data_IF_066561320180
#
_entry.id   IF_066561320180
#
_cell.length_a   1.000
_cell.length_b   1.000
_cell.length_c   1.000
_cell.angle_alpha   90.00
_cell.angle_beta   90.00
_cell.angle_gamma   90.00
#
_symmetry.space_group_name_H-M   'P 1'
#
loop_
_entity.id
_entity.type
_entity.pdbx_description
1 polymer ?
#
# COMPACT_ATOMS: atom_id res chain seq x y z
N UNK A 1 -3.04 17.67 -22.36
CA UNK A 1 -2.73 16.62 -21.25
C UNK A 1 -3.03 15.93 -21.39
N UNK A 2 -2.56 14.65 -21.33
CA UNK A 2 -3.69 13.03 -21.14
C UNK A 2 -4.00 13.38 -20.08
N UNK A 3 -5.75 12.48 -20.17
CA UNK A 3 -6.14 12.59 -18.60
C UNK A 3 -6.52 10.67 -18.59
N UNK A 4 -5.61 10.60 -17.70
CA UNK A 4 -5.81 8.09 -17.36
C UNK A 4 -7.12 8.26 -17.55
N UNK A 5 -7.66 7.10 -17.67
CA UNK A 5 -9.00 6.38 -18.00
C UNK A 5 -8.77 5.74 -16.52
N UNK A 6 -7.92 5.61 -15.79
CA UNK A 6 -7.59 5.38 -14.52
C UNK A 6 -7.28 6.44 -13.34
N UNK A 7 -7.75 6.69 -12.41
CA UNK A 7 -7.39 7.72 -11.15
C UNK A 7 -7.30 6.86 -10.26
N UNK A 8 -6.15 6.52 -9.39
CA UNK A 8 -6.29 6.36 -8.32
C UNK A 8 -6.70 7.10 -6.85
N UNK A 9 -8.08 6.58 -5.98
CA UNK A 9 -8.55 6.91 -5.25
C UNK A 9 -7.91 6.55 -3.80
N UNK A 10 -6.84 6.85 -3.30
CA UNK A 10 -5.80 6.27 -1.98
C UNK A 10 -6.96 6.38 -1.05
N UNK A 11 -7.80 7.06 -0.76
CA UNK A 11 -8.76 7.00 0.15
C UNK A 11 -9.49 6.33 0.49
N UNK A 12 -10.11 6.19 -0.95
CA UNK A 12 -11.05 4.30 -0.64
C UNK A 12 -10.11 3.47 -1.11
N UNK A 13 -8.76 3.07 -1.68
CA UNK A 13 -8.46 2.04 -1.74
C UNK A 13 -7.44 1.55 -0.47
N UNK A 14 -7.28 2.32 0.05
CA UNK A 14 -6.77 1.94 1.69
C UNK A 14 -7.85 1.83 2.74
N UNK A 15 -9.16 2.43 2.58
CA UNK A 15 -10.76 2.32 3.42
C UNK A 15 -11.00 0.85 3.16
N UNK A 16 -11.14 0.59 1.91
CA UNK A 16 -11.36 -0.81 1.51
C UNK A 16 -10.43 -1.88 2.20
N UNK A 17 -9.22 -1.54 2.07
CA UNK A 17 -8.10 -2.34 2.48
C UNK A 17 -8.09 -2.69 3.94
N UNK A 18 -8.49 -1.67 4.84
CA UNK A 18 -8.72 -1.36 6.08
C UNK A 18 -9.92 -2.53 6.49
N UNK A 19 -10.71 -2.06 6.22
CA UNK A 19 -12.16 -2.25 6.00
C UNK A 19 -12.60 -3.92 6.07
N UNK A 20 -11.76 -4.37 4.79
CA UNK A 20 -12.17 -5.54 4.28
C UNK A 20 -10.78 -6.56 4.71
N UNK A 21 -10.12 -6.02 5.94
CA UNK A 21 -9.03 -7.02 6.04
C UNK A 21 -9.32 -7.89 6.23
N UNK A 22 -9.99 -8.25 7.23
CA UNK A 22 -10.49 -9.69 8.49
C UNK A 22 -10.84 -11.12 7.05
N UNK A 23 -11.28 -10.28 5.93
CA UNK A 23 -11.65 -11.11 4.83
C UNK A 23 -10.42 -12.20 4.02
N UNK A 24 -9.15 -11.67 4.62
CA UNK A 24 -8.01 -12.23 3.78
C UNK A 24 -7.67 -13.39 5.30
N UNK A 25 -8.47 -13.58 5.91
CA UNK A 25 -8.57 -14.85 6.90
C UNK A 25 -6.96 -15.16 7.37
N UNK A 26 -6.42 -13.84 7.92
CA UNK A 26 -5.26 -13.49 8.52
C UNK A 26 -5.35 -13.79 9.74
N UNK A 27 -3.84 -14.44 10.79
CA UNK A 27 -4.14 -15.46 12.05
C UNK A 27 -2.80 -14.57 12.15
N UNK A 28 -3.03 -13.86 13.83
CA UNK A 28 -1.44 -13.64 14.55
C UNK A 28 -0.55 -14.19 14.45
N UNK A 29 -0.58 -16.12 14.32
CA UNK A 29 0.33 -16.72 13.85
C UNK A 29 0.69 -17.32 12.88
N UNK A 30 0.18 -16.67 11.92
CA UNK A 30 0.87 -16.89 10.66
C UNK A 30 1.69 -16.35 10.09
N UNK A 31 2.66 -17.19 9.40
CA UNK A 31 4.08 -16.11 9.07
C UNK A 31 3.76 -15.33 7.87
N UNK A 32 4.79 -14.32 7.91
CA UNK A 32 5.02 -13.31 7.34
C UNK A 32 4.50 -13.13 5.53
N UNK A 33 4.83 -14.65 4.99
CA UNK A 33 4.61 -15.40 3.65
C UNK A 33 2.92 -14.52 3.22
N UNK A 34 2.46 -15.47 3.70
CA UNK A 34 1.32 -15.35 3.77
C UNK A 34 0.33 -14.05 3.60
N UNK A 35 0.98 -13.60 5.07
CA UNK A 35 0.60 -11.67 4.58
C UNK A 35 0.63 -11.51 3.83
N UNK A 36 2.19 -11.53 3.06
CA UNK A 36 2.63 -10.82 1.30
C UNK A 36 1.39 -11.34 0.65
N UNK A 37 1.30 -12.71 0.63
CA UNK A 37 0.10 -13.39 -0.69
C UNK A 37 -1.03 -13.04 -0.29
N UNK A 38 -1.81 -12.91 0.73
CA UNK A 38 -2.97 -12.70 0.83
C UNK A 38 -3.34 -10.98 0.33
N UNK A 39 -2.25 -10.11 0.89
CA UNK A 39 -2.58 -8.66 0.74
C UNK A 39 -2.19 -8.51 -0.81
N UNK A 40 -1.46 -8.92 -1.32
CA UNK A 40 -1.07 -8.85 -2.88
C UNK A 40 -2.53 -9.21 -4.13
N UNK A 41 -2.81 -10.18 -2.99
CA UNK A 41 -4.43 -10.93 -4.12
C UNK A 41 -5.16 -10.05 -3.68
N UNK A 42 -5.43 -9.48 -2.70
CA UNK A 42 -6.37 -8.42 -2.32
C UNK A 42 -6.42 -6.89 -3.39
N UNK A 43 -5.14 -6.60 -3.59
CA UNK A 43 -4.86 -5.16 -4.37
C UNK A 43 -5.51 -6.07 -6.29
N UNK A 44 -5.07 -7.09 -6.21
CA UNK A 44 -5.23 -7.72 -7.59
C UNK A 44 -6.99 -7.62 -7.50
N UNK A 45 -7.12 -8.33 -6.85
CA UNK A 45 -8.87 -7.68 -6.82
C UNK A 45 -9.29 -6.76 -6.98
N UNK A 46 -8.77 -5.77 -6.11
CA UNK A 46 -9.02 -4.72 -5.79
C UNK A 46 -9.27 -3.83 -7.70
N UNK A 47 -8.07 -3.70 -8.11
CA UNK A 47 -7.52 -3.80 -9.39
C UNK A 47 -8.78 -4.07 -10.37
N UNK A 48 -8.82 -5.38 -10.21
CA UNK A 48 -9.95 -6.36 -11.48
C UNK A 48 -11.62 -5.49 -11.28
N UNK A 49 -11.54 -5.39 -10.26
CA UNK A 49 -13.09 -4.77 -9.83
C UNK A 49 -12.82 -3.76 -9.86
N UNK A 50 -11.70 -2.04 -10.91
CA UNK A 50 -11.91 -0.99 -10.98
C UNK A 50 -11.58 -1.27 -12.72
N UNK A 51 -11.32 -2.04 -13.08
CA UNK A 51 -11.49 -2.59 -14.21
C UNK A 51 -10.20 -2.66 -14.98
N UNK A 52 -9.23 -2.42 -14.12
CA UNK A 52 -7.55 -2.89 -14.58
C UNK A 52 -7.42 -3.95 -14.81
N UNK A 53 -6.61 -4.75 -15.75
CA UNK A 53 -5.88 -5.73 -15.82
C UNK A 53 -4.86 -5.75 -14.87
N UNK A 54 -4.68 -7.36 -14.23
CA UNK A 54 -3.66 -7.26 -13.06
C UNK A 54 -3.02 -8.62 -13.01
N UNK A 55 -1.35 -8.37 -13.09
CA UNK A 55 -0.40 -9.29 -13.45
C UNK A 55 0.58 -9.54 -12.52
N UNK A 56 0.92 -10.27 -11.64
CA UNK A 56 2.06 -10.84 -10.67
C UNK A 56 3.27 -10.93 -11.29
N UNK A 57 4.24 -11.07 -10.37
CA UNK A 57 5.78 -10.87 -10.56
C UNK A 57 5.76 -10.40 -12.02
N UNK A 58 5.62 -9.30 -12.70
CA UNK A 58 5.38 -8.73 -13.65
C UNK A 58 6.91 -8.26 -14.16
N UNK A 59 7.58 -8.54 -14.89
CA UNK A 59 8.74 -8.02 -15.44
C UNK A 59 8.49 -6.47 -16.38
N UNK A 60 7.55 -6.28 -16.85
CA UNK A 60 7.14 -5.47 -17.80
C UNK A 60 6.92 -6.51 -19.42
N UNK A 61 5.99 -5.93 -20.22
CA UNK A 61 6.16 -6.96 -20.93
C UNK A 61 7.11 -6.63 -22.39
N UNK A 62 7.97 -7.01 -22.47
CA UNK A 62 8.72 -7.34 -23.56
C UNK A 62 9.93 -8.36 -23.52
N UNK A 63 9.33 -9.68 -24.07
CA UNK A 63 10.13 -10.89 -24.02
C UNK A 63 11.78 -11.44 -24.37
N UNK A 64 12.21 -9.89 -24.93
CA UNK A 64 13.32 -10.21 -25.82
C UNK A 64 14.31 -9.48 -24.91
N UNK A 65 14.67 -9.28 -23.39
CA UNK A 65 15.60 -8.39 -22.66
C UNK A 65 16.07 -9.11 -21.52
N UNK A 66 16.71 -9.95 -20.74
CA UNK A 66 17.05 -10.66 -20.19
C UNK A 66 17.63 -10.15 -19.26
N UNK A 67 16.45 -9.11 -17.85
CA UNK A 67 17.11 -8.94 -16.82
C UNK A 67 16.09 -7.77 -16.42
N UNK A 68 14.65 -7.89 -15.78
CA UNK A 68 14.33 -7.26 -14.79
C UNK A 68 14.32 -7.73 -13.56
N UNK A 69 14.13 -6.77 -12.28
CA UNK A 69 13.72 -7.10 -11.49
C UNK A 69 11.77 -7.35 -11.43
N UNK A 70 11.14 -8.07 -10.70
CA UNK A 70 9.89 -8.21 -11.04
C UNK A 70 8.98 -7.81 -10.23
N UNK A 71 8.33 -6.86 -10.66
CA UNK A 71 7.26 -6.07 -9.90
C UNK A 71 6.25 -6.99 -8.94
N UNK A 72 6.28 -6.72 -8.04
CA UNK A 72 5.18 -7.64 -6.97
C UNK A 72 3.80 -7.88 -7.55
N UNK A 73 3.31 -7.01 -8.37
CA UNK A 73 2.36 -6.44 -8.69
C UNK A 73 1.68 -5.21 -9.73
N UNK A 74 1.14 -5.18 -10.52
CA UNK A 74 1.22 -4.49 -11.50
C UNK A 74 -0.44 -4.64 -11.92
N UNK A 75 -0.84 -2.67 -12.42
CA UNK A 75 -2.02 -2.99 -12.93
C UNK A 75 -2.25 -2.25 -14.25
N UNK A 76 -2.89 -2.72 -15.27
CA UNK A 76 -2.77 -2.20 -16.29
C UNK A 76 -4.81 -1.52 -16.88
N UNK A 77 -4.47 -0.51 -17.94
CA UNK A 77 -5.72 -0.22 -18.21
C UNK A 77 -5.30 0.37 -19.80
N UNK A 78 -6.62 0.22 -20.85
CA UNK A 78 -6.30 0.57 -22.17
C UNK A 78 -5.91 1.87 -22.20
N UNK A 79 -5.29 2.67 -23.05
CA UNK A 79 -5.16 3.70 -23.72
C UNK A 79 -6.00 4.40 -24.31
N UNK A 80 -6.35 5.56 -23.86
CA UNK A 80 -7.35 6.35 -25.00
C UNK A 80 -7.47 6.43 -26.00
N UNK A 81 -6.01 6.31 -26.94
CA UNK A 81 -6.11 6.61 -28.06
C UNK A 81 -4.84 6.10 -29.00
N UNK A 82 -4.15 5.13 -28.20
CA UNK A 82 -3.72 3.90 -28.99
C UNK A 82 -4.18 2.67 -29.09
N UNK A 83 -5.00 2.30 -27.84
CA UNK A 83 -5.96 1.08 -27.57
C UNK A 83 -4.55 -0.02 -27.16
N UNK A 84 -3.42 0.73 -27.31
CA UNK A 84 -2.37 -0.63 -26.33
C UNK A 84 -2.94 -0.56 -24.37
N UNK A 85 -2.24 -1.34 -24.03
CA UNK A 85 -2.15 -1.34 -22.44
C UNK A 85 -1.22 -0.55 -22.01
N UNK A 86 -1.27 0.08 -21.13
CA UNK A 86 -0.48 0.81 -19.97
C UNK A 86 -0.39 0.68 -18.72
N UNK A 87 0.55 1.02 -18.06
CA UNK A 87 0.85 0.46 -16.60
C UNK A 87 0.45 2.08 -16.23
N UNK A 88 -0.32 1.67 -14.96
CA UNK A 88 -1.22 2.58 -14.36
C UNK A 88 -1.03 2.46 -12.38
N UNK A 89 -0.45 1.18 -12.24
CA UNK A 89 -0.10 1.55 -11.06
C UNK A 89 0.46 -0.02 -10.48
N UNK A 90 1.77 0.56 -9.51
CA UNK A 90 2.37 -0.73 -9.17
C UNK A 90 2.26 -0.77 -7.75
N UNK A 91 2.39 -2.46 -7.22
CA UNK A 91 2.07 -2.75 -5.78
C UNK A 91 3.28 -3.40 -5.62
N UNK A 92 4.26 -3.31 -4.88
CA UNK A 92 5.32 -3.40 -4.24
C UNK A 92 5.44 -3.76 -2.69
N UNK A 93 6.24 -4.89 -2.10
CA UNK A 93 6.00 -4.89 -0.58
C UNK A 93 7.93 -5.15 -0.85
N UNK A 94 8.30 -4.87 0.83
CA UNK A 94 9.60 -5.46 0.92
C UNK A 94 9.76 -4.98 2.58
N UNK A 95 10.54 -5.45 2.61
CA UNK A 95 11.50 -5.50 4.60
C UNK A 95 12.26 -4.18 4.62
N UNK A 96 11.74 -3.41 5.72
CA UNK A 96 13.00 -1.84 5.83
C UNK A 96 13.86 -2.25 6.75
N UNK A 97 15.14 -2.44 6.68
CA UNK A 97 16.42 -2.40 7.55
C UNK A 97 17.10 -1.42 7.40
N UNK A 98 17.44 -0.94 8.73
CA UNK A 98 18.31 0.27 9.39
C UNK A 98 19.50 0.16 7.84
N UNK A 99 19.96 -0.61 7.50
CA UNK A 99 21.16 -0.48 6.75
C UNK A 99 20.82 -0.98 5.14
N UNK A 100 19.70 -0.74 4.72
CA UNK A 100 19.13 -1.29 3.78
C UNK A 100 18.27 -0.32 2.99
N UNK A 101 17.93 1.26 3.35
CA UNK A 101 17.34 2.16 2.84
C UNK A 101 17.29 2.03 1.23
N UNK A 102 18.51 1.62 0.37
CA UNK A 102 18.77 2.23 -0.84
C UNK A 102 18.18 1.33 -1.69
N UNK A 103 18.17 0.12 -1.18
CA UNK A 103 18.11 -1.22 -1.95
C UNK A 103 16.23 -1.01 -1.83
N UNK A 104 15.57 -0.90 -1.31
CA UNK A 104 14.25 -1.12 -0.63
C UNK A 104 13.60 0.41 -1.59
N UNK A 105 14.28 1.56 -1.45
CA UNK A 105 13.90 2.53 -2.58
C UNK A 105 14.02 2.39 -3.71
N UNK A 106 14.97 1.48 -3.92
CA UNK A 106 15.62 0.92 -5.54
C UNK A 106 14.70 -0.30 -5.77
N UNK A 107 14.03 -1.00 -5.16
CA UNK A 107 12.85 -1.95 -5.12
C UNK A 107 12.20 -1.16 -6.18
N UNK A 108 11.32 -0.67 -4.86
CA UNK A 108 9.65 0.04 -5.23
C UNK A 108 9.87 1.34 -6.14
N UNK A 109 11.10 1.90 -6.30
CA UNK A 109 10.82 2.73 -7.39
C UNK A 109 11.55 2.57 -8.87
N UNK A 110 11.96 1.46 -8.45
CA UNK A 110 12.45 0.32 -9.87
C UNK A 110 11.82 1.42 -11.51
N UNK A 111 12.43 1.61 -12.50
CA UNK A 111 11.64 2.39 -13.33
C UNK A 111 11.67 1.15 -13.89
N UNK A 112 10.50 0.86 -15.22
CA UNK A 112 10.10 0.04 -16.62
C UNK A 112 11.29 0.97 -17.70
N UNK A 113 11.14 -0.49 -18.18
CA UNK A 113 11.80 -0.09 -19.59
C UNK A 113 11.58 0.87 -20.29
N UNK A 114 10.83 1.46 -20.46
CA UNK A 114 9.69 2.21 -21.01
C UNK A 114 10.57 4.17 -20.86
N UNK A 115 11.11 3.70 -19.45
CA UNK A 115 11.82 4.92 -19.16
C UNK A 115 10.68 5.45 -17.94
N UNK A 116 9.30 5.21 -18.05
CA UNK A 116 8.29 5.52 -17.77
C UNK A 116 7.91 5.35 -16.26
N UNK A 117 8.17 5.81 -15.33
CA UNK A 117 7.24 5.65 -13.95
C UNK A 117 6.24 5.89 -14.48
N UNK A 118 5.28 4.61 -13.69
CA UNK A 118 3.83 4.60 -13.29
C UNK A 118 3.26 5.71 -12.72
N UNK A 119 2.21 6.18 -13.05
CA UNK A 119 1.38 7.49 -12.19
C UNK A 119 1.27 7.13 -10.25
N UNK A 120 0.70 5.95 -10.30
CA UNK A 120 0.39 5.51 -9.20
C UNK A 120 1.50 4.10 -8.42
N UNK A 121 1.72 4.21 -7.27
CA UNK A 121 2.76 3.02 -6.65
C UNK A 121 1.60 3.36 -5.25
N UNK A 122 1.56 1.57 -5.16
CA UNK A 122 1.31 1.23 -3.28
C UNK A 122 2.64 0.54 -3.11
N UNK A 123 3.18 0.81 -1.37
CA UNK A 123 4.30 -0.15 -0.75
C UNK A 123 3.92 -0.86 0.20
N UNK A 124 4.08 -1.78 0.28
CA UNK A 124 3.54 -2.76 1.45
C UNK A 124 4.71 -2.87 2.50
N UNK A 125 5.40 -2.05 2.81
CA UNK A 125 6.64 -1.82 4.03
C UNK A 125 6.77 -2.54 5.28
N UNK A 126 7.16 -3.98 5.35
CA UNK A 126 7.48 -4.44 6.71
C UNK A 126 8.38 -3.55 7.68
N UNK A 127 8.20 -3.04 8.77
CA UNK A 127 9.74 -2.56 10.08
C UNK A 127 8.97 -3.03 11.12
N UNK A 128 10.16 -3.00 11.86
CA UNK A 128 9.99 -3.56 13.27
C UNK A 128 9.75 -1.93 14.05
N UNK A 129 10.16 -1.11 13.10
CA UNK A 129 10.30 0.54 14.55
C UNK A 129 9.48 1.18 13.64
N UNK A 130 8.99 2.48 14.27
CA UNK A 130 8.06 3.71 13.48
C UNK A 130 9.07 4.61 13.19
N UNK A 131 10.03 4.76 14.04
CA UNK A 131 10.94 6.04 13.83
C UNK A 131 11.18 5.70 12.25
N UNK A 132 11.90 4.47 11.66
CA UNK A 132 12.60 4.09 10.78
C UNK A 132 11.91 3.82 9.72
N UNK A 133 10.22 4.03 9.39
CA UNK A 133 9.20 4.20 8.69
C UNK A 133 9.20 5.75 8.59
N UNK A 134 8.96 6.37 9.47
CA UNK A 134 8.98 8.37 9.06
C UNK A 134 10.16 8.58 8.62
N UNK A 135 11.76 8.05 9.09
CA UNK A 135 12.72 8.71 8.23
C UNK A 135 13.03 7.94 6.77
N UNK A 136 12.11 6.71 6.75
CA UNK A 136 12.23 6.45 5.06
C UNK A 136 11.66 7.35 4.31
N UNK A 137 10.43 7.31 4.77
CA UNK A 137 9.07 8.20 4.09
C UNK A 137 10.44 9.92 3.87
N UNK A 138 10.90 10.49 4.81
CA UNK A 138 11.52 11.69 4.10
C UNK A 138 12.25 11.51 3.28
N UNK A 139 13.03 10.39 3.50
CA UNK A 139 14.35 10.15 2.58
C UNK A 139 13.96 9.59 0.93
N UNK A 140 12.69 8.98 0.97
CA UNK A 140 11.71 8.57 -0.30
C UNK A 140 11.45 10.13 -1.40
N UNK A 141 11.21 11.03 -0.19
CA UNK A 141 10.60 12.36 -0.84
C UNK A 141 11.32 13.65 -0.89
N UNK A 142 12.08 13.40 -0.43
CA UNK A 142 13.76 14.21 -0.78
C UNK A 142 14.42 13.81 -1.35
N UNK A 143 15.04 12.28 -1.88
CA UNK A 143 16.42 11.91 -2.88
C UNK A 143 15.99 11.52 -4.01
N UNK A 144 14.60 10.78 -4.24
CA UNK A 144 13.69 10.23 -5.20
C UNK A 144 12.60 11.16 -6.10
N UNK A 145 12.64 10.81 -7.19
CA UNK A 145 11.41 11.59 -7.98
C UNK A 145 10.31 10.24 -8.25
N UNK A 146 9.52 10.66 -7.22
CA UNK A 146 8.56 10.23 -6.45
C UNK A 146 6.99 9.82 -7.64
N UNK A 147 6.42 9.04 -7.98
CA UNK A 147 5.16 9.28 -9.06
C UNK A 147 4.46 10.53 -8.16
N UNK A 148 3.20 10.34 -9.32
CA UNK A 148 2.14 11.38 -8.96
C UNK A 148 1.55 11.37 -8.03
N UNK A 149 1.43 10.12 -7.11
CA UNK A 149 0.64 9.76 -6.33
C UNK A 149 1.38 8.37 -5.66
N UNK A 150 1.74 8.14 -4.52
CA UNK A 150 2.17 7.22 -4.02
C UNK A 150 1.64 6.84 -2.27
N UNK A 151 1.40 5.69 -2.36
CA UNK A 151 0.48 5.35 -0.82
C UNK A 151 1.57 4.30 -0.13
N UNK A 152 1.90 4.92 0.60
CA UNK A 152 2.99 3.63 1.13
C UNK A 152 3.03 3.39 2.94
N UNK A 153 2.60 1.69 2.61
CA UNK A 153 1.67 1.12 3.92
C UNK A 153 3.40 0.51 4.71
N UNK A 154 3.45 0.78 5.62
CA UNK A 154 4.29 0.08 6.84
C UNK A 154 3.56 -0.44 8.02
N UNK A 155 3.21 -1.86 8.05
CA UNK A 155 4.11 -2.38 9.03
C UNK A 155 4.42 -2.87 9.68
N UNK A 156 4.45 -2.50 11.03
CA UNK A 156 4.49 -2.29 12.24
C UNK A 156 4.71 -3.42 13.23
N UNK A 157 5.46 -4.42 13.27
CA UNK A 157 5.47 -5.55 14.19
C UNK A 157 6.08 -5.26 15.27
N UNK A 158 5.35 -6.04 16.81
CA UNK A 158 5.31 -5.51 17.59
C UNK A 158 7.38 -6.56 18.14
N UNK A 159 8.50 -5.53 18.37
CA UNK A 159 9.42 -6.43 18.54
C UNK A 159 9.86 -7.99 19.63
N UNK A 160 9.04 -7.50 20.87
CA UNK A 160 8.91 -8.37 21.85
C UNK A 160 7.64 -10.08 21.22
N UNK A 161 6.58 -9.61 20.75
CA UNK A 161 5.44 -10.47 20.58
C UNK A 161 5.68 -10.90 19.11
N UNK A 162 6.32 -10.67 18.13
CA UNK A 162 6.57 -10.47 17.05
C UNK A 162 5.39 -10.51 15.71
N UNK A 163 4.31 -9.87 16.10
CA UNK A 163 2.73 -9.90 15.87
C UNK A 163 3.19 -8.72 15.32
N UNK A 164 2.23 -8.30 14.29
CA UNK A 164 1.72 -7.11 13.41
C UNK A 164 0.62 -6.30 14.29
N UNK A 165 1.47 -5.10 14.69
CA UNK A 165 1.00 -4.62 15.73
C UNK A 165 -0.16 -3.48 15.12
N UNK A 166 0.33 -2.52 14.25
CA UNK A 166 -0.29 -1.19 13.96
C UNK A 166 0.27 -1.24 12.22
N UNK A 167 -1.03 -0.86 11.56
CA UNK A 167 0.22 0.19 10.10
C UNK A 167 0.02 1.26 10.36
N UNK A 168 0.89 1.86 9.50
CA UNK A 168 0.97 3.57 9.32
C UNK A 168 1.47 3.99 7.87
N UNK A 169 0.47 4.93 7.40
CA UNK A 169 0.44 4.97 6.00
C UNK A 169 0.62 6.36 5.86
N UNK A 170 1.47 6.69 4.87
CA UNK A 170 1.73 7.98 4.24
C UNK A 170 1.42 7.96 2.67
N UNK A 171 0.86 9.19 2.29
CA UNK A 171 0.78 9.69 0.83
C UNK A 171 2.14 10.51 0.11
N UNK A 172 2.29 10.41 -0.40
CA UNK A 172 3.67 10.90 -1.56
C UNK A 172 3.14 11.63 -2.78
N UNK A 173 3.72 12.77 -3.21
CA UNK A 173 4.92 13.11 -2.31
C UNK A 173 4.28 14.17 -1.29
N UNK A 174 4.96 14.16 0.17
CA UNK A 174 4.59 15.25 1.14
C UNK A 174 4.34 16.27 0.66
N UNK A 175 2.91 16.86 0.78
CA UNK A 175 3.04 18.56 0.99
C UNK A 175 2.49 18.60 2.39
N UNK A 176 2.64 20.22 2.53
CA UNK A 176 3.41 20.56 3.84
C UNK A 176 2.22 20.12 5.07
N UNK A 177 1.18 19.92 4.66
CA UNK A 177 0.22 19.29 5.90
C UNK A 177 -0.50 17.68 6.08
N UNK A 178 0.48 16.71 5.09
CA UNK A 178 -0.04 15.71 4.52
C UNK A 178 -0.15 15.11 5.71
N UNK A 179 -1.04 14.31 7.03
CA UNK A 179 -1.00 13.95 8.16
C UNK A 179 -0.72 12.54 7.62
N UNK A 180 0.25 11.40 8.24
CA UNK A 180 0.10 10.17 8.51
C UNK A 180 -1.37 9.41 8.43
N UNK A 181 -1.91 8.54 8.78
CA UNK A 181 -2.84 7.71 8.92
C UNK A 181 -2.52 6.22 9.33
N UNK A 182 -3.03 6.11 10.82
CA UNK A 182 -2.67 5.42 11.39
C UNK A 182 -3.87 4.81 12.07
N UNK A 183 -3.60 3.37 11.37
CA UNK A 183 -4.50 1.88 11.61
C UNK A 183 -4.02 0.79 12.49
N UNK A 184 -5.03 0.40 13.36
CA UNK A 184 -4.45 -0.30 14.78
C UNK A 184 -4.65 -2.00 14.53
N UNK A 185 -4.74 -2.95 14.65
CA UNK A 185 -4.27 -4.17 14.48
C UNK A 185 -5.67 -4.22 15.56
N UNK A 186 -6.46 -5.00 15.40
CA UNK A 186 -7.65 -5.99 16.44
C UNK A 186 -7.35 -7.15 16.33
N UNK A 187 -7.72 -7.69 17.44
CA UNK A 187 -7.47 -9.67 17.32
C UNK A 187 -8.76 -10.00 17.64
N UNK A 188 -9.69 -10.62 17.15
CA UNK A 188 -10.32 -11.69 17.93
C UNK A 188 -10.52 -12.91 19.04
N UNK A 189 -10.72 -13.39 19.64
CA UNK A 189 -11.00 -14.41 20.64
C UNK A 189 -10.27 -15.48 19.66
N UNK A 190 -10.20 -15.72 18.64
CA UNK A 190 -9.69 -16.43 17.83
C UNK A 190 -8.02 -16.28 17.18
N UNK A 191 -7.96 -15.21 17.27
CA UNK A 191 -6.70 -14.43 16.80
C UNK A 191 -7.06 -14.00 15.26
N UNK A 192 -8.05 -13.91 14.68
CA UNK A 192 -8.19 -13.75 13.96
C UNK A 192 -7.98 -12.10 13.67
N UNK A 193 -7.24 -11.36 12.83
CA UNK A 193 -6.78 -9.93 12.32
C UNK A 193 -8.08 -9.49 11.33
N UNK A 194 -8.10 -7.92 11.82
CA UNK A 194 -8.92 -6.95 11.66
C UNK A 194 -8.37 -5.98 12.07
N UNK A 195 -8.15 -4.73 10.86
CA UNK A 195 -8.07 -3.50 10.94
C UNK A 195 -8.79 -2.73 11.27
N UNK A 196 -8.03 -1.37 12.18
CA UNK A 196 -9.43 -0.38 12.17
C UNK A 196 -8.43 1.20 12.23
N UNK A 197 -9.02 2.50 11.13
CA UNK A 197 -8.76 3.36 11.88
C UNK A 197 -8.61 4.36 13.38
N UNK A 198 -6.85 4.90 13.67
CA UNK A 198 -6.76 5.15 14.91
C UNK A 198 -6.93 6.68 14.72
N UNK A 199 -8.88 7.03 15.58
CA UNK A 199 -9.22 8.49 15.98
C UNK A 199 -8.58 9.60 17.15
N UNK A 200 -9.12 10.22 17.37
CA UNK A 200 -8.72 11.15 18.63
C UNK A 200 -9.05 10.25 19.72
N UNK A 201 -9.88 9.21 19.92
CA UNK A 201 -10.79 8.54 21.14
C UNK A 201 -9.82 7.03 20.99
N UNK A 202 -9.29 6.96 20.03
CA UNK A 202 -8.29 5.77 19.93
C UNK A 202 -8.71 4.76 19.43
N UNK A 203 -10.25 4.37 18.75
CA UNK A 203 -10.66 2.85 18.08
C UNK A 203 -12.44 3.37 17.33
N UNK A 204 -11.96 3.48 16.18
CA UNK A 204 -13.37 3.30 15.18
C UNK A 204 -13.67 1.35 15.26
N UNK A 205 -14.57 1.29 16.58
CA UNK A 205 -15.51 -0.17 16.71
C UNK A 205 -16.43 0.06 15.37
N UNK A 206 -16.83 -1.29 14.46
CA UNK A 206 -18.09 -1.37 13.81
C UNK A 206 -19.04 -1.54 14.95
N UNK A 207 -20.31 -0.19 14.69
CA UNK A 207 -21.58 -0.06 14.83
C UNK A 207 -21.51 0.58 16.24
N UNK A 208 -21.34 1.84 15.70
CA UNK A 208 -21.90 3.12 17.11
C UNK A 208 -23.44 3.94 15.79
N UNK A 209 -24.25 3.88 16.44
CA UNK A 209 -25.34 4.51 15.86
C UNK A 209 -24.41 6.17 15.72
N UNK A 210 -25.40 7.21 14.65
CA UNK A 210 -25.07 8.75 15.01
C UNK A 210 -25.21 8.72 16.43
N UNK A 211 -24.96 9.11 17.70
CA UNK A 211 -25.20 9.94 18.38
C UNK A 211 -25.84 11.28 18.33
N UNK A 212 -27.25 11.03 17.84
CA UNK A 212 -28.39 11.97 17.92
C UNK A 212 -27.98 13.05 19.82
N UNK A 213 -27.47 14.39 19.48
CA UNK A 213 -27.34 15.26 20.67
C UNK A 213 -25.96 15.24 21.17
N UNK A 214 -25.70 16.36 20.65
CA UNK A 214 -25.50 17.35 21.58
C UNK A 214 -25.70 19.04 20.59
N UNK A 215 -26.42 19.64 20.53
CA UNK A 215 -26.74 21.05 20.90
C UNK A 215 -26.41 21.43 22.25
N UNK A 216 -25.59 22.16 21.93
CA UNK A 216 -25.52 23.58 23.12
C UNK A 216 -23.86 24.12 22.59
N UNK A 217 -23.85 25.17 22.22
CA UNK A 217 -22.30 25.96 22.48
C UNK A 217 -22.92 26.78 20.99
#
# INVERSE_FOLDING_TARGET
MYKPRFEADFNDILERFVRCYHHLNLYVYDNKQKFYIREIDFFARQGESLGCLTFFQDKGMDPRYQRETPMDLAWYTRGQNTGSYQIVLRVETGKLFLRSYDDLAKKILTFGKSGDMPPYLIAIVHTDQENTAHEFVKLLNRNYKMPAKSLILFKIYNFDKKYFHKMICWELPLKKTTPSRTVLTDTGINGLISLHFKDQSGYYKLNGEPSLNEQYG
#
